data_IF_542521095324
#
_entry.id   IF_542521095324
#
_cell.length_a   1.000
_cell.length_b   1.000
_cell.length_c   1.000
_cell.angle_alpha   90.00
_cell.angle_beta   90.00
_cell.angle_gamma   90.00
#
_symmetry.space_group_name_H-M   'P 1'
#
loop_
_entity.id
_entity.type
_entity.pdbx_description
1 polymer ?
#
# COMPACT_ATOMS: atom_id res chain seq x y z
N UNK A 1 -7.36 -4.30 34.06
CA UNK A 1 -8.15 -5.10 32.92
C UNK A 1 -9.69 -4.04 32.74
N UNK A 2 -9.57 -3.87 31.59
CA UNK A 2 -10.66 -3.11 30.77
C UNK A 2 -9.74 -2.01 29.97
N UNK A 3 -9.21 -2.01 28.64
CA UNK A 3 -8.71 -1.75 27.94
C UNK A 3 -9.33 -0.49 27.11
N UNK A 4 -9.44 0.39 27.30
CA UNK A 4 -9.55 1.78 26.63
C UNK A 4 -8.52 2.26 25.36
N UNK A 5 -9.25 1.64 24.34
CA UNK A 5 -8.69 2.20 22.84
C UNK A 5 -9.09 4.11 22.63
N UNK A 6 -8.21 4.93 22.33
CA UNK A 6 -8.51 6.08 22.07
C UNK A 6 -9.49 6.37 20.48
N UNK A 7 -10.90 6.42 20.61
CA UNK A 7 -11.13 7.09 19.58
C UNK A 7 -10.15 8.44 18.38
N UNK A 8 -9.91 7.91 17.19
CA UNK A 8 -9.57 9.07 16.26
C UNK A 8 -10.93 9.39 16.34
N UNK A 9 -10.64 10.68 16.69
CA UNK A 9 -12.19 12.01 16.63
C UNK A 9 -11.37 12.97 15.05
N UNK A 10 -12.46 12.08 14.08
CA UNK A 10 -12.76 12.94 12.51
C UNK A 10 -14.14 13.33 12.10
N UNK A 11 -14.64 13.95 13.42
CA UNK A 11 -15.97 14.67 12.98
C UNK A 11 -16.47 15.94 13.49
N UNK A 12 -15.56 16.60 12.64
CA UNK A 12 -16.07 18.09 13.27
C UNK A 12 -16.00 19.15 11.72
N UNK A 13 -16.50 19.11 10.78
CA UNK A 13 -16.36 20.04 9.93
C UNK A 13 -17.20 19.93 8.68
N UNK A 14 -17.83 19.08 8.22
CA UNK A 14 -19.02 18.59 6.69
C UNK A 14 -20.37 18.15 7.09
N UNK A 15 -21.28 18.68 8.07
CA UNK A 15 -22.25 17.79 8.13
C UNK A 15 -23.34 19.15 8.05
N UNK A 16 -23.63 19.69 6.96
CA UNK A 16 -25.14 20.35 6.62
C UNK A 16 -24.65 20.13 4.93
N UNK A 17 -25.28 19.15 4.11
CA UNK A 17 -25.60 18.67 2.95
C UNK A 17 -26.89 17.75 3.12
N UNK A 18 -28.31 18.07 3.53
CA UNK A 18 -29.00 16.67 3.00
C UNK A 18 -29.59 16.46 1.87
N UNK A 19 -29.37 15.43 1.81
CA UNK A 19 -30.40 14.57 0.49
C UNK A 19 -30.21 13.37 -0.14
N UNK A 20 -31.21 12.25 -0.03
CA UNK A 20 -30.99 10.59 -0.24
C UNK A 20 -29.95 10.89 -1.95
N UNK A 21 -29.09 10.45 -1.85
CA UNK A 21 -28.53 10.01 -3.00
C UNK A 21 -29.02 9.25 -3.84
N UNK A 22 -29.29 9.65 -5.49
CA UNK A 22 -30.09 9.00 -6.09
C UNK A 22 -29.58 7.73 -6.68
N UNK A 23 -29.94 6.86 -7.67
CA UNK A 23 -29.34 6.27 -8.37
C UNK A 23 -28.47 6.26 -9.32
N UNK A 24 -28.36 7.62 -9.78
CA UNK A 24 -27.95 8.40 -10.59
C UNK A 24 -25.70 8.76 -9.60
N UNK A 25 -26.38 8.75 -8.66
CA UNK A 25 -24.88 9.11 -7.76
C UNK A 25 -24.24 7.72 -7.73
N UNK A 26 -24.96 6.70 -7.93
CA UNK A 26 -24.47 5.35 -7.48
C UNK A 26 -23.49 4.99 -9.23
N UNK A 27 -24.48 6.01 -10.11
CA UNK A 27 -24.00 5.09 -11.17
C UNK A 27 -22.56 6.13 -11.92
N UNK A 28 -22.64 7.41 -11.55
CA UNK A 28 -20.91 8.67 -11.82
C UNK A 28 -20.15 8.32 -10.81
N UNK A 29 -19.97 7.71 -9.70
CA UNK A 29 -19.23 7.20 -8.89
C UNK A 29 -18.74 5.69 -9.80
N UNK A 30 -19.53 4.85 -10.59
CA UNK A 30 -19.09 3.96 -11.00
C UNK A 30 -18.83 4.05 -12.59
N UNK A 31 -19.08 5.55 -13.12
CA UNK A 31 -18.46 6.03 -14.44
C UNK A 31 -17.19 6.86 -14.18
N UNK A 32 -16.78 7.31 -13.72
CA UNK A 32 -15.63 8.11 -13.16
C UNK A 32 -14.57 7.22 -12.41
N UNK A 33 -15.07 5.85 -12.20
CA UNK A 33 -14.09 5.23 -11.38
C UNK A 33 -13.51 4.37 -13.14
N UNK A 34 -14.74 3.70 -13.85
CA UNK A 34 -14.32 2.94 -14.79
C UNK A 34 -13.67 3.61 -16.06
N UNK A 35 -13.74 5.17 -16.19
CA UNK A 35 -12.67 6.12 -16.75
C UNK A 35 -11.53 5.98 -16.22
N UNK A 36 -11.20 6.01 -14.65
CA UNK A 36 -9.79 5.76 -14.42
C UNK A 36 -9.03 4.24 -15.00
N UNK A 37 -9.75 3.00 -14.73
CA UNK A 37 -9.49 2.16 -15.50
C UNK A 37 -9.43 1.57 -16.64
N UNK A 38 -10.52 2.59 -17.43
CA UNK A 38 -10.19 3.02 -19.31
C UNK A 38 -9.38 3.32 -19.92
N UNK A 39 -8.71 4.27 -19.16
CA UNK A 39 -7.69 5.27 -19.35
C UNK A 39 -6.27 4.63 -18.46
N UNK A 40 -6.15 3.70 -17.72
CA UNK A 40 -5.36 3.21 -17.83
C UNK A 40 -4.93 1.94 -18.73
N UNK A 41 -6.33 1.11 -19.20
CA UNK A 41 -6.08 0.05 -19.48
C UNK A 41 -5.64 0.76 -20.77
N UNK A 42 -6.19 1.65 -21.98
CA UNK A 42 -5.62 2.65 -23.27
C UNK A 42 -4.60 2.82 -23.16
N UNK A 43 -3.93 3.86 -22.10
CA UNK A 43 -2.44 3.93 -21.55
C UNK A 43 -1.47 2.85 -22.13
N UNK A 44 -2.23 1.57 -21.03
CA UNK A 44 -1.39 0.32 -21.28
C UNK A 44 -0.74 -0.01 -22.88
N UNK A 45 -2.28 -0.03 -23.60
CA UNK A 45 -1.87 -0.57 -25.17
C UNK A 45 -0.91 0.52 -25.58
N UNK A 46 -1.06 1.58 -25.45
CA UNK A 46 -0.05 2.44 -26.46
C UNK A 46 1.83 2.49 -26.62
N UNK A 47 1.55 2.24 -24.93
CA UNK A 47 3.04 2.36 -24.03
C UNK A 47 3.61 1.11 -24.52
N UNK A 48 3.20 -0.41 -24.38
CA UNK A 48 3.45 -1.54 -24.55
C UNK A 48 4.00 -1.29 -26.14
N UNK A 49 3.47 -1.14 -27.28
CA UNK A 49 3.89 -0.68 -28.62
C UNK A 49 5.07 0.31 -28.85
N UNK A 50 5.08 1.27 -28.08
CA UNK A 50 6.01 2.46 -28.01
C UNK A 50 7.52 2.20 -27.70
N UNK A 51 7.36 1.09 -26.88
CA UNK A 51 9.11 1.03 -25.61
C UNK A 51 9.80 0.05 -26.93
N UNK A 52 10.75 0.49 -28.00
CA UNK A 52 11.34 -0.54 -28.79
C UNK A 52 12.76 0.80 -28.64
N UNK A 53 13.01 1.34 -27.78
CA UNK A 53 14.07 2.53 -27.65
C UNK A 53 14.81 1.65 -26.48
N UNK A 54 16.14 1.41 -26.94
CA UNK A 54 17.37 1.12 -26.68
C UNK A 54 17.32 -0.16 -25.21
N UNK A 55 18.46 -1.01 -25.36
CA UNK A 55 18.88 -2.04 -24.74
C UNK A 55 19.46 -0.96 -23.19
N UNK A 56 18.88 -0.59 -22.70
CA UNK A 56 19.06 -0.07 -21.44
C UNK A 56 19.42 -1.74 -20.66
N UNK A 57 20.29 -2.40 -19.58
CA UNK A 57 20.16 -3.38 -19.01
C UNK A 57 19.37 -3.04 -18.22
N UNK A 58 18.63 -2.89 -18.10
CA UNK A 58 17.42 -2.74 -17.09
C UNK A 58 17.19 -3.83 -15.53
N UNK A 59 17.87 -3.37 -14.42
CA UNK A 59 17.55 -4.12 -13.66
C UNK A 59 16.31 -4.51 -13.63
N UNK A 60 15.76 -5.48 -12.74
CA UNK A 60 14.37 -6.27 -12.34
C UNK A 60 13.15 -5.00 -11.54
N UNK A 61 14.56 -4.33 -10.60
CA UNK A 61 14.15 -3.10 -9.81
C UNK A 61 13.38 -1.94 -10.60
N UNK A 62 14.05 -1.66 -12.01
CA UNK A 62 13.95 -0.61 -12.96
C UNK A 62 12.55 -0.69 -13.77
N UNK A 63 12.77 -1.93 -14.28
CA UNK A 63 11.61 -2.18 -14.84
C UNK A 63 9.76 -2.44 -13.67
N UNK A 64 10.17 -3.00 -12.70
CA UNK A 64 9.30 -3.15 -11.08
C UNK A 64 8.20 -1.36 -11.11
N UNK A 65 9.67 -0.80 -11.13
CA UNK A 65 9.42 0.78 -11.08
C UNK A 65 8.93 1.38 -11.54
N UNK A 66 9.27 1.58 -13.01
CA UNK A 66 8.52 1.81 -14.30
C UNK A 66 6.63 1.37 -14.07
N UNK A 67 6.73 0.12 -13.74
CA UNK A 67 5.24 -0.63 -13.70
C UNK A 67 5.11 0.10 -12.62
N UNK A 68 5.14 0.26 -11.08
CA UNK A 68 4.83 1.18 -10.35
C UNK A 68 4.36 2.28 -10.59
N UNK A 69 4.91 3.33 -11.07
CA UNK A 69 4.78 4.51 -11.89
C UNK A 69 3.98 4.55 -12.51
N UNK A 70 3.36 3.42 -13.47
CA UNK A 70 2.68 3.53 -14.61
C UNK A 70 0.84 3.56 -13.73
N UNK A 71 1.00 2.59 -12.46
CA UNK A 71 -0.15 2.74 -11.78
C UNK A 71 -0.51 3.57 -10.82
N UNK A 72 0.52 3.93 -10.23
CA UNK A 72 0.06 5.48 -9.78
C UNK A 72 -0.61 6.29 -10.72
N UNK A 73 -0.23 6.53 -11.57
CA UNK A 73 -0.54 7.35 -12.33
C UNK A 73 -1.84 7.51 -12.98
N UNK A 74 -2.33 5.43 -13.80
CA UNK A 74 -3.03 5.31 -13.98
C UNK A 74 -4.33 5.13 -12.91
N UNK A 75 -4.46 5.14 -11.61
CA UNK A 75 -5.16 5.28 -10.50
C UNK A 75 -5.74 6.63 -10.13
N UNK A 76 -4.84 7.83 -10.57
CA UNK A 76 -5.16 9.21 -9.88
C UNK A 76 -3.94 9.50 -8.80
N UNK A 77 -3.00 8.45 -8.19
CA UNK A 77 -2.99 8.53 -7.03
C UNK A 77 -1.17 9.28 -6.92
N UNK A 78 -1.14 10.17 -8.14
CA UNK A 78 0.29 10.43 -8.61
C UNK A 78 -0.61 12.39 -9.15
N UNK A 79 -1.77 12.94 -8.72
CA UNK A 79 -2.31 14.24 -8.99
C UNK A 79 -1.27 14.95 -8.59
N UNK A 80 -0.40 15.06 -7.45
CA UNK A 80 0.54 16.05 -6.57
C UNK A 80 1.80 16.35 -7.44
N UNK A 81 1.86 15.65 -9.01
CA UNK A 81 3.31 15.42 -9.28
C UNK A 81 4.16 14.62 -8.87
N UNK A 82 4.49 13.15 -9.31
CA UNK A 82 5.42 12.44 -9.08
C UNK A 82 6.79 12.22 -9.35
N UNK A 83 7.77 12.65 -8.83
CA UNK A 83 9.15 13.07 -9.33
C UNK A 83 10.20 12.08 -8.46
N UNK A 84 11.29 11.92 -9.43
CA UNK A 84 12.80 10.94 -8.59
C UNK A 84 13.34 11.90 -8.37
N UNK A 85 14.48 11.65 -7.76
CA UNK A 85 16.03 11.75 -7.53
C UNK A 85 17.03 11.95 -8.81
N UNK A 86 17.83 12.70 -9.10
CA UNK A 86 19.06 12.07 -9.87
C UNK A 86 19.85 11.30 -9.19
N UNK A 87 20.79 10.89 -9.74
CA UNK A 87 22.03 9.83 -9.52
C UNK A 87 22.72 10.61 -8.74
N UNK A 88 23.28 12.02 -8.79
CA UNK A 88 24.05 12.54 -7.80
C UNK A 88 23.93 12.67 -6.15
N UNK A 89 22.44 13.14 -6.30
CA UNK A 89 21.81 12.97 -4.98
C UNK A 89 21.41 11.82 -4.61
N UNK A 90 21.62 10.63 -5.04
CA UNK A 90 21.88 9.40 -4.05
C UNK A 90 22.89 8.82 -3.73
N UNK A 91 23.76 9.13 -4.62
CA UNK A 91 25.46 9.05 -4.56
C UNK A 91 25.78 9.68 -3.38
N UNK A 92 25.16 11.13 -3.09
CA UNK A 92 25.73 12.21 -1.64
C UNK A 92 24.89 11.62 -0.82
N UNK A 93 23.61 10.69 -0.51
CA UNK A 93 23.13 10.00 0.45
C UNK A 93 24.17 8.75 0.71
N UNK A 94 24.57 8.42 0.10
CA UNK A 94 25.25 7.12 0.24
C UNK A 94 26.75 7.50 0.96
N UNK A 95 27.54 8.37 0.86
CA UNK A 95 28.29 8.86 0.88
C UNK A 95 28.18 9.54 2.14
N UNK A 96 27.23 10.67 2.82
CA UNK A 96 26.74 10.82 4.10
C UNK A 96 26.55 9.63 4.96
N UNK A 97 25.73 8.71 4.54
CA UNK A 97 25.19 7.40 4.93
C UNK A 97 26.88 7.00 5.68
N UNK A 98 27.77 6.84 4.99
CA UNK A 98 29.29 5.84 5.33
C UNK A 98 28.67 4.62 4.45
N UNK A 99 27.29 3.98 4.11
CA UNK A 99 26.80 2.65 3.53
C UNK A 99 26.26 3.43 2.07
N UNK A 100 26.77 1.91 1.25
CA UNK A 100 25.46 1.59 -0.10
C UNK A 100 24.12 2.05 0.35
N UNK A 101 23.35 2.37 -0.19
CA UNK A 101 21.74 1.75 -0.27
C UNK A 101 21.69 1.18 -1.07
N UNK A 102 20.52 0.28 -0.25
CA UNK A 102 19.89 -1.36 -1.03
C UNK A 102 19.56 -0.89 -2.65
N UNK A 103 19.67 -1.68 -3.69
CA UNK A 103 19.38 -1.27 -5.18
C UNK A 103 17.48 -0.98 -5.41
N UNK A 104 17.14 -1.80 -4.49
CA UNK A 104 15.76 -1.46 -4.76
C UNK A 104 15.40 -0.24 -4.10
N UNK A 105 16.06 0.00 -2.84
CA UNK A 105 15.18 1.09 -2.44
C UNK A 105 16.07 2.43 -3.08
N UNK A 106 17.13 2.58 -3.64
CA UNK A 106 17.65 3.53 -4.66
C UNK A 106 17.38 3.76 -5.45
N UNK A 107 16.69 2.09 -6.48
CA UNK A 107 15.51 2.71 -7.46
C UNK A 107 14.06 3.80 -7.15
N UNK A 108 13.95 3.04 -6.09
CA UNK A 108 12.65 4.05 -5.39
C UNK A 108 12.88 5.22 -5.68
N UNK A 109 13.97 5.47 -4.77
CA UNK A 109 14.68 6.84 -5.00
C UNK A 109 14.81 7.92 -6.34
N UNK A 110 14.92 7.01 -7.20
CA UNK A 110 14.90 7.66 -8.75
C UNK A 110 14.12 7.51 -9.34
N UNK A 111 12.94 7.13 -9.13
CA UNK A 111 11.28 7.40 -9.57
C UNK A 111 10.97 8.33 -8.51
N UNK A 112 10.72 8.24 -7.31
CA UNK A 112 9.50 9.05 -6.31
C UNK A 112 10.42 9.46 -5.30
N UNK A 113 12.16 9.79 -5.04
CA UNK A 113 12.77 9.95 -4.09
C UNK A 113 12.12 11.92 -4.10
N UNK A 114 12.34 12.21 -4.74
CA UNK A 114 11.71 13.91 -5.00
C UNK A 114 10.55 14.58 -4.55
N UNK A 115 9.67 13.85 -4.68
CA UNK A 115 7.97 14.02 -4.53
C UNK A 115 7.54 12.80 -4.72
N UNK A 116 7.66 12.09 -3.83
CA UNK A 116 6.85 10.67 -3.68
C UNK A 116 5.06 11.02 -3.72
N UNK A 117 4.29 9.45 -3.98
CA UNK A 117 3.02 9.56 -4.60
C UNK A 117 2.04 10.42 -3.25
N UNK A 118 1.03 11.28 -3.09
CA UNK A 118 0.41 12.00 -2.42
C UNK A 118 -0.77 11.15 -1.26
N UNK A 119 -0.42 9.98 -1.65
CA UNK A 119 -1.11 8.65 -0.82
C UNK A 119 -0.27 8.36 0.49
N UNK A 120 1.00 9.07 0.26
CA UNK A 120 1.45 8.77 1.85
C UNK A 120 0.92 10.52 2.70
N UNK A 121 0.37 10.11 3.25
CA UNK A 121 -0.23 10.63 4.32
C UNK A 121 0.88 11.70 4.79
N UNK A 122 0.53 12.89 5.33
CA UNK A 122 1.74 14.07 5.90
C UNK A 122 2.34 13.05 7.24
N UNK A 123 2.62 11.96 7.46
CA UNK A 123 2.89 11.65 8.45
C UNK A 123 3.92 10.42 8.14
N UNK A 124 3.88 10.11 6.45
CA UNK A 124 5.32 9.05 6.85
C UNK A 124 6.20 9.33 5.96
N UNK A 125 7.42 9.53 6.47
CA UNK A 125 8.23 10.11 5.27
C UNK A 125 9.10 8.98 4.58
N UNK A 126 9.21 9.09 3.16
CA UNK A 126 9.47 8.29 1.90
C UNK A 126 10.26 9.35 0.86
N UNK A 127 10.50 10.59 1.14
CA UNK A 127 11.42 11.86 0.18
C UNK A 127 12.96 11.25 0.60
N UNK A 128 13.98 11.65 -0.07
CA UNK A 128 15.05 12.01 0.61
C UNK A 128 15.07 13.24 1.22
N UNK A 129 14.65 14.18 1.58
CA UNK A 129 14.21 14.95 2.94
C UNK A 129 14.20 14.60 4.28
N UNK A 130 12.97 14.00 3.47
CA UNK A 130 13.03 12.78 5.82
C UNK A 130 13.79 12.04 5.62
N UNK A 131 14.46 11.61 4.78
CA UNK A 131 15.25 10.09 4.83
C UNK A 131 16.01 10.42 6.16
N UNK A 132 16.77 12.17 5.65
CA UNK A 132 17.91 12.45 7.22
C UNK A 132 17.62 12.05 8.24
N UNK A 133 15.85 12.83 8.74
CA UNK A 133 15.40 12.79 9.63
C UNK A 133 14.81 11.63 9.91
N UNK A 134 14.31 10.83 9.49
CA UNK A 134 14.23 9.79 9.80
C UNK A 134 15.54 8.62 9.91
N UNK A 135 16.54 9.00 9.83
CA UNK A 135 17.84 8.51 10.63
C UNK A 135 18.28 8.84 11.57
N UNK A 136 18.13 10.26 12.23
CA UNK A 136 18.21 11.01 13.43
C UNK A 136 17.14 10.10 14.38
N UNK A 137 15.93 10.10 14.09
CA UNK A 137 14.53 9.52 14.62
C UNK A 137 14.98 8.14 15.15
N UNK A 138 15.84 7.27 14.13
CA UNK A 138 16.64 5.79 14.39
C UNK A 138 17.55 5.86 14.92
N UNK A 139 18.81 6.78 15.24
CA UNK A 139 19.30 6.79 16.06
C UNK A 139 18.91 7.46 17.32
N UNK A 140 18.26 8.32 17.63
CA UNK A 140 16.91 8.11 19.47
C UNK A 140 16.99 7.47 19.22
N UNK A 141 15.75 5.79 19.13
CA UNK A 141 15.63 5.20 18.83
C UNK A 141 16.26 4.05 19.74
N UNK A 142 17.64 3.90 18.83
CA UNK A 142 18.55 3.00 18.81
C UNK A 142 19.11 3.31 20.15
N UNK A 143 19.35 4.27 20.59
CA UNK A 143 19.89 4.83 22.19
C UNK A 143 19.41 4.79 23.50
N UNK A 144 18.06 4.27 22.96
CA UNK A 144 17.28 4.03 24.20
C UNK A 144 16.96 2.62 24.53
N UNK A 145 17.10 2.14 25.92
CA UNK A 145 17.05 1.07 26.01
C UNK A 145 16.45 -0.20 25.93
N UNK A 146 15.28 0.29 25.41
CA UNK A 146 13.89 -0.77 25.15
C UNK A 146 13.52 -1.39 23.96
N UNK A 147 14.52 -0.32 23.30
CA UNK A 147 14.75 -1.42 21.79
C UNK A 147 15.78 -2.58 22.10
N UNK A 148 14.84 -3.25 21.41
CA UNK A 148 15.80 -4.80 21.50
C UNK A 148 16.02 -5.21 20.21
N UNK A 149 17.07 -4.91 19.62
CA UNK A 149 17.63 -5.68 18.06
C UNK A 149 18.66 -5.91 18.16
N UNK A 150 19.43 -7.06 17.84
CA UNK A 150 21.04 -7.38 18.03
C UNK A 150 21.81 -6.47 17.09
N UNK A 151 21.66 -6.10 15.25
CA UNK A 151 21.85 -5.91 14.46
C UNK A 151 21.80 -4.61 14.05
N UNK A 152 21.83 -3.49 15.03
CA UNK A 152 21.60 -1.98 14.78
C UNK A 152 21.75 -1.67 14.03
N UNK A 153 23.99 -1.77 13.44
CA UNK A 153 24.72 -1.55 12.66
C UNK A 153 23.87 -1.54 11.10
N UNK A 154 23.23 -2.71 10.84
CA UNK A 154 22.67 -2.80 9.48
C UNK A 154 21.08 -2.53 8.86
N UNK A 155 20.34 -1.32 10.62
CA UNK A 155 19.55 -0.91 10.04
C UNK A 155 19.35 0.50 9.23
N UNK A 156 19.06 0.26 8.23
CA UNK A 156 18.65 1.41 7.03
C UNK A 156 17.16 1.82 7.78
N UNK A 157 16.87 2.84 8.38
CA UNK A 157 15.66 3.44 8.89
C UNK A 157 15.22 4.25 7.44
N UNK A 158 14.01 4.36 6.65
CA UNK A 158 13.32 5.10 5.61
C UNK A 158 11.94 5.47 5.53
N UNK A 159 11.75 5.25 6.76
CA UNK A 159 10.06 5.78 7.25
C UNK A 159 9.89 6.19 8.56
N UNK A 160 9.38 6.95 8.46
CA UNK A 160 9.14 7.35 10.34
C UNK A 160 7.72 7.80 10.59
N UNK A 161 6.77 7.57 11.56
CA UNK A 161 5.35 8.32 11.84
C UNK A 161 5.46 8.77 13.40
N UNK A 162 4.62 9.22 13.26
CA UNK A 162 3.96 10.27 14.33
C UNK A 162 3.54 9.40 15.23
N UNK A 163 4.50 9.25 16.66
CA UNK A 163 3.57 7.90 17.86
C UNK A 163 4.96 6.77 17.58
N UNK A 164 6.09 7.44 17.37
CA UNK A 164 7.13 6.10 17.36
C UNK A 164 6.98 5.24 16.67
N UNK A 165 6.83 5.16 15.25
CA UNK A 165 6.23 4.06 14.40
C UNK A 165 7.85 4.36 13.53
N UNK A 166 8.57 3.24 13.51
CA UNK A 166 9.73 3.10 12.68
C UNK A 166 9.90 2.19 11.92
N UNK A 167 10.05 2.33 10.03
CA UNK A 167 9.95 1.55 9.55
C UNK A 167 11.43 1.35 9.03
N UNK A 168 12.50 0.40 9.60
CA UNK A 168 13.56 0.11 8.40
C UNK A 168 13.68 -1.15 7.38
N UNK A 169 14.91 -1.15 6.89
CA UNK A 169 15.75 -2.25 6.37
C UNK A 169 16.95 -3.30 7.19
N UNK A 170 16.65 -4.19 7.55
CA UNK A 170 17.77 -5.02 7.80
C UNK A 170 18.74 -5.00 6.96
N UNK A 171 19.77 -4.18 6.37
CA UNK A 171 20.52 -4.47 5.47
C UNK A 171 21.78 -4.95 5.38
N UNK A 172 22.31 -6.38 5.27
CA UNK A 172 23.49 -6.92 4.93
C UNK A 172 23.80 -7.25 4.07
N UNK A 173 23.71 -6.67 2.75
CA UNK A 173 24.16 -6.52 1.31
C UNK A 173 23.53 -7.18 0.83
N UNK A 174 22.20 -7.48 0.93
CA UNK A 174 21.12 -7.42 0.03
C UNK A 174 20.83 -6.45 -1.15
N UNK A 175 20.04 -6.67 -2.57
CA UNK A 175 19.80 -5.67 -3.21
C UNK A 175 18.58 -5.36 -2.63
N UNK A 176 17.62 -6.38 -1.71
CA UNK A 176 16.22 -5.86 -1.64
C UNK A 176 16.06 -6.64 -0.61
N UNK A 177 16.58 -5.94 0.49
CA UNK A 177 16.25 -6.26 2.35
C UNK A 177 14.69 -6.18 2.85
N UNK A 178 14.41 -7.31 3.54
CA UNK A 178 13.28 -7.42 4.46
C UNK A 178 12.77 -5.79 4.78
N UNK A 179 11.79 -5.63 4.96
CA UNK A 179 11.31 -4.59 5.80
C UNK A 179 10.87 -5.05 7.38
N UNK A 180 11.34 -4.45 8.40
CA UNK A 180 10.90 -4.35 9.73
C UNK A 180 10.16 -3.23 9.96
N UNK A 181 9.24 -3.06 11.29
CA UNK A 181 8.28 -1.88 11.44
C UNK A 181 8.78 -2.10 13.38
N UNK A 182 9.19 -1.16 13.58
CA UNK A 182 8.94 -0.88 15.30
C UNK A 182 7.83 -0.36 15.36
N UNK A 183 7.44 -0.65 17.11
CA UNK A 183 6.17 0.19 17.70
C UNK A 183 6.62 0.36 18.96
N UNK A 184 6.73 1.47 19.77
CA UNK A 184 7.29 1.31 20.81
C UNK A 184 6.37 1.07 21.94
N UNK A 185 5.21 0.31 21.42
CA UNK A 185 4.74 -0.41 22.45
C UNK A 185 5.15 -1.59 22.95
N UNK A 186 6.11 -1.75 21.66
CA UNK A 186 6.55 -3.58 21.33
C UNK A 186 7.92 -3.89 21.51
N UNK A 187 7.95 -4.45 22.82
CA UNK A 187 9.86 -4.74 22.40
C UNK A 187 10.69 -5.12 21.65
N UNK A 188 10.26 -5.43 20.58
CA UNK A 188 10.97 -6.06 19.40
C UNK A 188 10.10 -5.82 17.93
N UNK A 189 11.35 -5.32 16.90
CA UNK A 189 10.80 -5.26 15.90
C UNK A 189 9.79 -6.22 15.15
N UNK A 190 9.00 -6.23 14.22
CA UNK A 190 8.33 -7.35 13.66
C UNK A 190 8.81 -7.15 12.22
N UNK A 191 8.33 -8.89 11.74
CA UNK A 191 9.28 -8.98 10.16
C UNK A 191 7.43 -7.85 9.24
N UNK A 192 7.39 -7.06 8.85
CA UNK A 192 6.32 -6.40 7.97
C UNK A 192 6.25 -6.93 6.83
N UNK A 193 7.21 -6.98 5.75
CA UNK A 193 7.95 -7.60 4.45
C UNK A 193 8.94 -8.22 4.31
N UNK A 194 8.83 -9.17 3.70
CA UNK A 194 10.37 -9.99 3.35
C UNK A 194 10.87 -8.93 1.87
N UNK A 195 10.76 -8.62 1.41
CA UNK A 195 11.63 -7.54 0.84
C UNK A 195 10.89 -5.91 0.45
N UNK A 196 11.59 -5.26 0.30
CA UNK A 196 11.38 -4.24 0.36
C UNK A 196 10.20 -3.70 -1.13
N UNK A 197 11.12 -4.33 -2.32
CA UNK A 197 10.12 -4.42 -3.53
C UNK A 197 8.44 -4.84 -3.20
N UNK A 198 7.97 -5.56 -2.19
CA UNK A 198 6.86 -6.30 -1.84
C UNK A 198 6.24 -5.03 -1.16
N UNK A 199 6.99 -4.41 -0.05
CA UNK A 199 6.37 -3.89 0.61
C UNK A 199 5.94 -2.01 -0.14
N UNK A 200 6.71 -2.12 -1.22
CA UNK A 200 6.09 -0.62 -1.98
C UNK A 200 5.23 -0.92 -2.90
N UNK A 201 4.77 -2.74 -3.20
CA UNK A 201 3.78 -2.94 -3.91
C UNK A 201 2.33 -3.36 -3.47
N UNK A 202 2.45 -3.42 -1.75
CA UNK A 202 1.63 -3.63 -0.92
C UNK A 202 0.80 -2.34 -0.30
N UNK A 203 1.78 -1.25 -0.01
CA UNK A 203 1.41 0.20 -0.01
C UNK A 203 0.86 0.63 -0.81
N UNK A 204 1.19 0.53 -2.08
CA UNK A 204 0.22 1.19 -3.02
C UNK A 204 -0.88 0.60 -3.44
N UNK A 205 -1.22 -1.00 -3.44
CA UNK A 205 -2.28 -1.52 -3.40
C UNK A 205 -3.10 -1.10 -2.60
N UNK A 206 -3.04 -1.19 -0.75
CA UNK A 206 -4.00 -1.04 0.41
C UNK A 206 -4.04 0.33 -0.01
N UNK A 207 -3.63 1.44 0.10
CA UNK A 207 -3.64 2.84 -0.60
C UNK A 207 -5.18 2.65 -1.62
N UNK A 208 -4.96 2.37 -2.61
CA UNK A 208 -5.98 1.98 -3.65
C UNK A 208 -7.26 1.21 -3.37
N UNK A 209 -6.84 0.20 -2.49
CA UNK A 209 -8.08 0.12 -1.71
C UNK A 209 -8.82 0.36 -0.44
N UNK A 210 -7.88 1.45 0.02
CA UNK A 210 -8.12 1.80 2.03
C UNK A 210 -9.77 2.84 1.33
N UNK A 211 -9.83 3.54 0.44
CA UNK A 211 -11.33 4.43 0.69
C UNK A 211 -12.91 3.49 0.61
N UNK A 212 -12.15 1.89 0.27
CA UNK A 212 -13.24 1.41 0.24
C UNK A 212 -13.80 0.56 0.94
N UNK A 213 -12.63 0.14 2.27
CA UNK A 213 -12.74 -0.21 3.30
C UNK A 213 -13.58 0.72 4.59
N UNK A 214 -13.28 1.81 4.28
CA UNK A 214 -13.64 2.85 5.17
C UNK A 214 -15.37 2.89 4.71
N UNK A 215 -15.52 3.21 2.91
CA UNK A 215 -17.06 3.01 2.62
C UNK A 215 -17.91 1.90 3.40
N UNK A 216 -17.34 0.57 3.31
CA UNK A 216 -17.91 -0.26 3.89
C UNK A 216 -18.15 -0.51 5.60
N UNK A 217 -17.36 0.29 6.15
CA UNK A 217 -17.62 0.25 7.46
C UNK A 217 -18.08 1.63 7.51
N UNK A 218 -18.56 2.59 7.31
CA UNK A 218 -19.04 3.48 7.41
C UNK A 218 -20.97 3.15 6.90
N UNK A 219 -21.06 2.37 5.78
CA UNK A 219 -22.27 1.95 5.29
C UNK A 219 -22.79 1.38 6.64
N UNK A 220 -22.10 0.22 7.13
CA UNK A 220 -22.71 -1.03 8.18
C UNK A 220 -22.87 -0.22 9.53
N UNK A 221 -22.24 1.34 9.92
CA UNK A 221 -22.32 1.67 10.22
C UNK A 221 -23.58 3.03 10.29
N UNK A 222 -23.72 3.22 9.19
CA UNK A 222 -24.84 3.76 8.66
C UNK A 222 -26.20 3.03 9.14
N UNK A 223 -26.31 1.78 8.45
CA UNK A 223 -27.30 0.53 8.09
C UNK A 223 -27.80 0.77 10.00
N UNK A 224 -27.15 0.40 10.62
CA UNK A 224 -27.13 0.28 12.30
C UNK A 224 -27.83 1.63 13.11
N UNK A 225 -27.91 3.09 12.09
CA UNK A 225 -28.24 4.12 12.69
C UNK A 225 -29.97 3.86 12.46
N UNK A 226 -30.10 3.82 11.60
CA UNK A 226 -31.91 3.35 11.10
C UNK A 226 -32.20 2.29 11.85
N UNK A 227 -31.77 0.93 12.51
CA UNK A 227 -32.28 0.11 13.01
C UNK A 227 -32.03 0.52 14.50
N UNK A 228 -32.95 0.36 15.32
CA UNK A 228 -32.47 0.44 17.21
C UNK A 228 -32.03 -0.21 17.65
N UNK A 229 -31.20 -1.40 17.07
CA UNK A 229 -30.55 -2.58 17.32
C UNK A 229 -28.59 -2.49 17.00
N UNK A 230 -28.60 -1.75 18.65
CA UNK A 230 -27.11 -2.02 18.74
C UNK A 230 -26.41 -2.99 18.96
N UNK A 231 -27.01 -3.83 18.95
CA UNK A 231 -26.12 -5.26 18.86
C UNK A 231 -26.06 -6.09 17.44
N UNK A 232 -26.60 -5.95 16.54
CA UNK A 232 -26.76 -6.02 15.38
C UNK A 232 -25.66 -5.67 14.86
N UNK A 233 -25.28 -4.44 14.72
CA UNK A 233 -24.56 -3.78 14.46
C UNK A 233 -22.76 -4.35 15.01
N UNK A 234 -22.80 -4.32 16.13
CA UNK A 234 -21.58 -4.92 16.95
C UNK A 234 -21.07 -6.42 16.26
N UNK A 235 -22.10 -7.13 15.86
CA UNK A 235 -21.87 -8.38 15.15
C UNK A 235 -21.70 -8.25 14.42
N UNK A 236 -22.47 -7.55 12.66
CA UNK A 236 -21.96 -7.44 11.61
C UNK A 236 -20.58 -6.48 11.75
N UNK A 237 -20.03 -6.14 11.90
CA UNK A 237 -18.71 -5.02 12.47
C UNK A 237 -17.80 -6.31 12.48
N UNK A 238 -18.06 -7.33 13.66
CA UNK A 238 -17.13 -8.03 13.95
C UNK A 238 -16.85 -9.29 13.01
N UNK A 239 -18.10 -9.38 12.54
CA UNK A 239 -17.88 -10.59 11.30
C UNK A 239 -17.02 -10.05 10.14
N UNK A 240 -17.50 -8.56 9.68
CA UNK A 240 -16.40 -8.53 8.71
C UNK A 240 -14.91 -8.28 8.86
N UNK A 241 -14.94 -7.64 10.34
CA UNK A 241 -13.49 -7.41 10.64
C UNK A 241 -12.67 -8.87 10.65
N UNK A 242 -13.38 -9.85 11.32
CA UNK A 242 -13.15 -11.78 10.77
C UNK A 242 -12.77 -11.73 9.59
N UNK A 243 -13.74 -11.68 8.76
CA UNK A 243 -13.86 -12.15 7.31
C UNK A 243 -12.31 -11.24 6.67
N UNK A 244 -12.07 -9.71 7.16
CA UNK A 244 -11.39 -8.99 6.56
C UNK A 244 -9.88 -9.48 6.73
N UNK A 245 -9.94 -9.96 8.53
CA UNK A 245 -8.39 -10.64 8.63
C UNK A 245 -8.26 -11.68 8.32
N UNK A 246 -9.49 -12.98 7.85
CA UNK A 246 -9.26 -13.78 7.18
C UNK A 246 -8.29 -14.09 5.95
N UNK A 247 -8.84 -12.73 4.79
CA UNK A 247 -8.89 -12.91 3.73
C UNK A 247 -6.92 -11.58 3.53
N UNK A 248 -6.54 -10.77 4.73
CA UNK A 248 -5.57 -10.23 4.79
C UNK A 248 -4.33 -11.72 5.14
N UNK A 249 -4.70 -12.45 5.84
CA UNK A 249 -3.71 -13.86 6.05
C UNK A 249 -3.99 -14.20 4.82
N UNK A 250 -4.84 -14.92 3.93
CA UNK A 250 -4.66 -15.28 2.77
C UNK A 250 -3.99 -14.50 1.52
N UNK A 251 -3.82 -13.32 1.92
CA UNK A 251 -2.69 -12.07 0.75
C UNK A 251 -1.84 -12.38 1.64
N UNK A 252 -1.19 -12.69 2.77
CA UNK A 252 -0.08 -12.25 2.83
C UNK A 252 0.92 -13.71 2.57
N UNK A 253 0.34 -15.07 2.28
CA UNK A 253 0.70 -16.21 2.03
C UNK A 253 0.32 -16.09 0.43
N UNK A 254 -0.39 -15.49 -0.30
CA UNK A 254 -0.16 -15.27 -1.55
C UNK A 254 1.51 -14.57 -2.27
N UNK A 255 1.42 -13.48 -1.44
CA UNK A 255 2.64 -12.59 -1.37
C UNK A 255 3.74 -13.08 -1.31
N UNK A 256 4.32 -13.82 -0.42
CA UNK A 256 5.04 -14.55 0.05
C UNK A 256 4.80 -15.87 -1.28
N UNK A 257 4.19 -16.52 -1.93
CA UNK A 257 4.41 -17.54 -2.56
C UNK A 257 4.98 -16.62 -4.55
N UNK A 258 3.58 -15.20 -4.56
CA UNK A 258 4.49 -14.47 -5.96
C UNK A 258 6.41 -13.93 -5.48
N UNK A 259 6.44 -13.58 -4.47
CA UNK A 259 8.07 -12.99 -3.56
C UNK A 259 8.94 -14.39 -4.43
N UNK A 260 8.58 -15.88 -3.81
CA UNK A 260 9.53 -16.81 -4.06
C UNK A 260 9.99 -17.24 -5.57
N UNK A 261 8.14 -17.09 -6.33
CA UNK A 261 8.18 -17.08 -7.77
C UNK A 261 8.98 -16.49 -8.28
N UNK A 262 9.16 -14.65 -8.32
CA UNK A 262 9.85 -13.43 -8.74
C UNK A 262 10.86 -13.76 -8.60
N UNK A 263 11.56 -14.19 -7.30
CA UNK A 263 13.33 -14.76 -7.16
C UNK A 263 13.49 -15.69 -8.19
N UNK A 264 12.67 -16.93 -8.34
CA UNK A 264 13.05 -18.11 -9.19
C UNK A 264 13.46 -17.49 -10.68
N UNK A 265 12.60 -16.28 -11.12
CA UNK A 265 12.43 -15.63 -12.42
C UNK A 265 13.13 -14.26 -12.74
N UNK A 266 13.94 -14.07 -11.97
CA UNK A 266 14.43 -12.76 -12.06
C UNK A 266 13.44 -11.66 -12.52
N UNK A 267 12.53 -11.67 -11.95
CA UNK A 267 10.99 -10.70 -12.36
C UNK A 267 10.12 -10.60 -11.17
N UNK A 268 9.90 -9.01 -10.88
CA UNK A 268 9.33 -8.51 -9.63
C UNK A 268 7.78 -8.44 -10.24
N UNK A 269 7.02 -8.87 -9.68
CA UNK A 269 5.45 -8.97 -10.17
C UNK A 269 4.85 -7.56 -10.06
N UNK A 270 4.44 -6.61 -10.85
CA UNK A 270 3.49 -5.56 -10.64
C UNK A 270 2.65 -5.63 -10.13
N UNK A 271 2.55 -4.31 -9.82
CA UNK A 271 0.74 -4.35 -8.89
C UNK A 271 -0.03 -4.30 -10.15
N UNK A 272 -0.30 -4.01 -10.69
CA UNK A 272 -1.46 -4.75 -11.59
C UNK A 272 -1.61 -6.33 -11.79
N UNK A 273 -0.31 -6.84 -12.23
CA UNK A 273 -0.44 -8.59 -12.26
C UNK A 273 -0.17 -9.30 -11.40
N UNK A 274 -0.40 -8.31 -9.73
CA UNK A 274 -0.14 -9.13 -8.60
C UNK A 274 -1.38 -9.55 -8.29
N UNK A 275 -2.35 -7.65 -8.41
CA UNK A 275 -4.11 -7.70 -8.41
C UNK A 275 -4.97 -9.24 -8.89
N UNK A 276 -4.50 -8.76 -10.53
CA UNK A 276 -5.21 -10.19 -11.11
C UNK A 276 -5.11 -11.39 -10.88
N UNK A 277 -3.78 -12.03 -10.23
CA UNK A 277 -3.78 -12.78 -9.32
C UNK A 277 -4.18 -13.21 -8.13
N UNK A 278 -4.09 -12.68 -7.45
CA UNK A 278 -4.99 -12.00 -6.22
C UNK A 278 -6.28 -12.38 -6.48
N UNK A 279 -6.90 -11.64 -7.27
CA UNK A 279 -8.58 -11.53 -7.66
C UNK A 279 -9.10 -13.34 -8.16
N UNK A 280 -8.02 -13.80 -8.73
CA UNK A 280 -8.49 -15.12 -9.70
C UNK A 280 -8.25 -16.56 -8.45
N UNK A 281 -6.83 -16.09 -7.56
CA UNK A 281 -7.12 -16.80 -6.65
C UNK A 281 -8.06 -16.86 -5.48
N UNK A 282 -8.35 -15.46 -4.83
CA UNK A 282 -9.19 -15.23 -3.37
C UNK A 282 -10.82 -15.31 -4.22
N UNK A 283 -10.58 -15.75 -5.20
CA UNK A 283 -12.41 -15.88 -5.83
C UNK A 283 -12.51 -17.07 -6.06
N UNK A 284 -11.66 -17.91 -5.56
CA UNK A 284 -12.46 -19.49 -5.05
C UNK A 284 -11.82 -19.97 -4.11
N UNK A 285 -11.61 -19.08 -3.07
CA UNK A 285 -11.22 -19.36 -1.55
C UNK A 285 -13.16 -19.51 -0.97
N UNK A 286 -12.95 -20.33 0.10
CA UNK A 286 -14.22 -20.44 1.05
C UNK A 286 -14.37 -18.87 1.57
N UNK A 287 -13.14 -17.96 1.86
CA UNK A 287 -13.56 -16.84 2.75
C UNK A 287 -14.69 -15.63 1.42
N UNK A 288 -13.76 -15.92 -0.24
CA UNK A 288 -14.56 -15.16 -1.06
C UNK A 288 -16.27 -15.18 -1.20
N UNK A 289 -17.08 -16.84 -1.11
CA UNK A 289 -17.88 -17.38 -0.46
C UNK A 289 -18.67 -16.66 1.14
N UNK A 290 -17.99 -16.27 1.94
CA UNK A 290 -18.76 -16.06 3.17
C UNK A 290 -18.33 -14.67 3.08
N UNK A 291 -17.62 -13.88 2.45
CA UNK A 291 -18.51 -12.72 1.59
C UNK A 291 -19.15 -12.51 1.55
N UNK A 292 -19.65 -12.95 -0.08
CA UNK A 292 -20.82 -13.12 -0.61
C UNK A 292 -22.10 -13.27 0.02
N UNK A 293 -22.31 -14.86 1.08
CA UNK A 293 -23.22 -14.97 1.96
C UNK A 293 -23.58 -13.87 2.72
N UNK A 294 -22.80 -13.12 3.06
CA UNK A 294 -22.89 -12.18 4.53
C UNK A 294 -23.58 -10.81 3.78
N UNK A 295 -23.61 -10.54 2.82
CA UNK A 295 -23.99 -9.72 1.69
C UNK A 295 -22.78 -8.09 1.91
N UNK A 296 -21.82 -8.54 2.73
CA UNK A 296 -20.61 -7.51 2.60
C UNK A 296 -20.06 -7.32 1.08
N UNK A 297 -19.62 -5.76 1.38
CA UNK A 297 -18.60 -5.65 0.05
C UNK A 297 -17.40 -5.80 0.20
N UNK A 298 -17.34 -6.23 -0.96
CA UNK A 298 -15.56 -6.63 -0.99
C UNK A 298 -14.95 -5.40 -1.70
N UNK A 299 -13.39 -4.96 -0.85
CA UNK A 299 -12.81 -3.79 -1.37
C UNK A 299 -12.39 -4.37 -2.82
N UNK A 300 -12.59 -3.08 -3.83
CA UNK A 300 -12.26 -2.72 -5.21
C UNK A 300 -11.05 -3.42 -5.64
N UNK A 301 -10.12 -3.77 -4.99
CA UNK A 301 -8.79 -4.46 -5.70
C UNK A 301 -9.29 -5.89 -5.98
N UNK A 302 -10.08 -6.41 -4.52
CA UNK A 302 -10.77 -7.75 -5.19
C UNK A 302 -11.39 -7.93 -5.06
N UNK A 303 -12.02 -7.46 -6.40
CA UNK A 303 -12.97 -8.06 -6.96
C UNK A 303 -12.64 -7.37 -9.01
N UNK A 304 -13.17 -8.21 -9.51
CA UNK A 304 -12.47 -7.92 -11.06
C UNK A 304 -13.14 -6.33 -11.32
N UNK A 305 -12.59 -5.72 -12.08
CA UNK A 305 -13.81 -4.26 -12.01
C UNK A 305 -14.78 -5.10 -12.79
N UNK A 306 -16.13 -4.94 -12.68
CA UNK A 306 -16.88 -5.33 -13.45
C UNK A 306 -16.91 -5.25 -14.75
N UNK A 307 -16.90 -6.33 -16.08
CA UNK A 307 -16.38 -6.08 -17.36
C UNK A 307 -17.67 -5.09 -17.59
N UNK A 308 -17.50 -3.77 -18.36
CA UNK A 308 -18.60 -3.01 -18.52
C UNK A 308 -18.82 -4.17 -20.00
N UNK A 309 -20.50 -4.78 -19.28
CA UNK A 309 -21.16 -4.96 -20.69
C UNK A 309 -21.14 -3.94 -21.31
N UNK A 310 -20.19 -4.56 -22.97
CA UNK A 310 -20.57 -3.61 -23.48
C UNK A 310 -21.88 -3.67 -24.16
N UNK A 311 -22.58 -2.36 -23.74
CA UNK A 311 -24.12 -1.80 -23.81
C UNK A 311 -23.99 -2.21 -25.65
N UNK A 312 -24.37 -3.59 -26.18
CA UNK A 312 -24.58 -3.40 -27.58
C UNK A 312 -25.39 -2.43 -28.26
#
# INVERSE_FOLDING_TARGET
>A
MDGWFPMISLCDSACHTSSSGSLNDKLADTEEYLKIYKCAGSLFIEYWRGSSMGFWNTNKYDLFMRRLRLFIRGTGLGKRGVQGCIPETIKQMEIELGKPIPLALKTWYLYFGNKPPAWYDHDADYSVEDFYRTQEVAQDLFAYEAFQWERKENILAFSSRIGEQLMFLDFNGEEDPPVYHYWEQEPYPTLYSIAFSDHMREEIIAWFEGPMYAREYQRIVHEAKVWSELQTWQEKRKRFDALYEEARLMRRQFTETIHQKDQKRGFITPPMSFQKQWIAEFSKSATWVKFQEAGLRMPYGWVCPPQLKKSS
#
